data_IF_282234127881
#
_entry.id   IF_282234127881
#
_cell.length_a   1.000
_cell.length_b   1.000
_cell.length_c   1.000
_cell.angle_alpha   90.00
_cell.angle_beta   90.00
_cell.angle_gamma   90.00
#
_symmetry.space_group_name_H-M   'P 1'
#
loop_
_entity.id
_entity.type
_entity.pdbx_description
1 polymer ?
#
# COMPACT_ATOMS: atom_id res chain seq x y z
N UNK A 1 7.10 3.64 20.55
CA UNK A 1 5.93 4.22 19.68
C UNK A 1 6.33 5.25 18.32
N UNK A 2 7.11 4.12 17.71
CA UNK A 2 7.65 4.23 16.62
C UNK A 2 7.07 4.12 14.94
N UNK A 3 5.65 3.91 15.30
CA UNK A 3 4.59 3.80 14.61
C UNK A 3 3.82 4.87 13.86
N UNK A 4 3.63 5.75 15.25
CA UNK A 4 2.82 6.92 15.09
C UNK A 4 2.58 7.63 13.92
N UNK A 5 3.80 7.94 13.18
CA UNK A 5 3.46 9.23 12.05
C UNK A 5 3.22 8.15 10.51
N UNK A 6 3.96 6.90 10.82
CA UNK A 6 3.37 5.78 9.29
C UNK A 6 1.75 5.48 9.45
N UNK A 7 1.17 5.94 10.95
CA UNK A 7 -0.71 5.11 11.02
C UNK A 7 -1.24 6.46 10.70
N UNK A 8 -0.63 7.49 10.98
CA UNK A 8 -1.30 8.91 10.32
C UNK A 8 -1.17 8.98 9.23
N UNK A 9 -0.05 8.34 8.11
CA UNK A 9 0.34 9.00 6.83
C UNK A 9 -0.77 7.82 6.60
N UNK A 10 -0.92 6.19 6.92
CA UNK A 10 -1.56 5.42 6.46
C UNK A 10 -3.23 6.34 6.10
N UNK A 11 -3.79 6.54 7.81
CA UNK A 11 -4.78 7.15 7.43
C UNK A 11 -5.17 8.20 6.94
N UNK A 12 -4.44 9.50 6.36
CA UNK A 12 -4.33 10.29 5.85
C UNK A 12 -4.80 9.85 4.65
N UNK A 13 -3.82 8.92 3.94
CA UNK A 13 -3.92 8.29 2.12
C UNK A 13 -5.33 7.61 2.07
N UNK A 14 -5.33 6.92 3.41
CA UNK A 14 -7.39 6.20 2.64
C UNK A 14 -8.25 7.34 2.70
N UNK A 15 -8.08 8.24 3.82
CA UNK A 15 -9.00 9.60 3.46
C UNK A 15 -8.94 10.17 2.24
N UNK A 16 -7.85 10.17 2.01
CA UNK A 16 -7.52 11.46 0.66
C UNK A 16 -8.00 10.36 -0.85
N UNK A 17 -8.33 9.28 -0.47
CA UNK A 17 -8.30 8.05 -1.64
C UNK A 17 -9.90 7.48 -1.55
N UNK A 18 -10.62 7.77 -0.60
CA UNK A 18 -11.92 7.39 -0.73
C UNK A 18 -12.93 8.26 -1.27
N UNK A 19 -12.25 9.48 -1.91
CA UNK A 19 -12.78 10.52 -3.41
C UNK A 19 -12.93 9.49 -4.85
N UNK A 20 -13.45 9.30 -5.41
CA UNK A 20 -13.25 8.85 -6.80
C UNK A 20 -12.34 9.98 -7.27
N UNK A 21 -11.77 9.40 -8.44
CA UNK A 21 -10.99 10.07 -9.33
C UNK A 21 -9.65 10.39 -8.77
N UNK A 22 -9.15 11.34 -9.93
CA UNK A 22 -7.43 11.62 -9.98
C UNK A 22 -7.18 12.56 -8.84
N UNK A 23 -6.75 12.10 -7.47
CA UNK A 23 -6.55 13.27 -6.33
C UNK A 23 -5.62 14.25 -6.60
N UNK A 24 -5.83 15.62 -6.31
CA UNK A 24 -4.92 16.61 -6.55
C UNK A 24 -3.64 16.16 -5.23
N UNK A 25 -3.07 15.99 -5.85
CA UNK A 25 -1.57 15.82 -5.40
C UNK A 25 -0.64 16.53 -6.53
N UNK A 26 0.85 17.15 -5.46
CA UNK A 26 1.77 17.86 -5.93
C UNK A 26 2.51 17.24 -6.86
N UNK A 27 2.92 16.18 -6.68
CA UNK A 27 3.50 14.82 -7.64
C UNK A 27 3.31 13.67 -8.04
N UNK A 28 2.58 12.96 -8.42
CA UNK A 28 1.98 11.94 -8.53
C UNK A 28 3.53 10.62 -8.72
N UNK A 29 4.36 10.58 -9.11
CA UNK A 29 5.27 9.71 -9.11
C UNK A 29 5.88 9.66 -7.51
N UNK A 30 5.97 10.74 -6.70
CA UNK A 30 6.40 10.63 -5.31
C UNK A 30 5.57 10.03 -4.58
N UNK A 31 4.42 10.27 -4.76
CA UNK A 31 2.56 9.65 -4.06
C UNK A 31 2.85 8.26 -4.37
N UNK A 32 2.95 7.62 -6.06
CA UNK A 32 3.00 6.53 -5.68
C UNK A 32 4.36 5.88 -5.21
N UNK A 33 5.27 6.36 -5.11
CA UNK A 33 6.82 6.25 -4.35
C UNK A 33 6.26 6.22 -2.36
N UNK A 34 6.01 7.31 -2.49
CA UNK A 34 5.45 7.32 -0.60
C UNK A 34 4.39 6.08 0.00
N UNK A 35 3.73 5.73 -1.04
CA UNK A 35 2.44 4.17 -0.88
C UNK A 35 3.45 3.42 -1.08
N UNK A 36 4.60 3.14 -1.90
CA UNK A 36 5.21 1.52 -2.31
C UNK A 36 6.21 1.47 -1.12
N UNK A 37 6.48 2.38 -0.14
CA UNK A 37 7.22 2.58 1.24
C UNK A 37 6.51 2.46 2.35
N UNK A 38 5.89 3.07 2.03
CA UNK A 38 4.29 3.16 3.27
C UNK A 38 4.37 1.11 3.63
N UNK A 39 3.97 0.90 2.22
CA UNK A 39 3.48 -1.24 2.41
C UNK A 39 4.93 -1.32 2.74
N UNK A 40 5.69 -1.32 2.41
CA UNK A 40 6.96 -2.22 2.67
C UNK A 40 7.21 -1.89 3.85
N UNK A 41 7.02 -0.41 4.85
CA UNK A 41 7.61 -0.48 6.26
C UNK A 41 6.91 -1.10 7.09
N UNK A 42 5.58 -0.94 6.51
CA UNK A 42 4.63 -2.40 7.46
C UNK A 42 4.77 -3.69 7.36
N UNK A 43 5.45 -3.84 6.09
CA UNK A 43 6.12 -5.19 5.66
C UNK A 43 7.04 -5.70 6.92
N UNK A 44 7.54 -5.22 6.99
CA UNK A 44 9.03 -5.18 7.56
C UNK A 44 8.89 -5.14 9.17
N UNK A 45 7.51 -4.36 9.52
CA UNK A 45 7.06 -4.44 11.24
C UNK A 45 6.25 -5.92 11.01
N UNK A 46 5.56 -6.69 10.44
CA UNK A 46 5.83 -7.83 10.28
C UNK A 46 3.98 -7.68 10.82
N UNK A 47 3.66 -6.33 9.94
CA UNK A 47 1.97 -5.64 9.92
C UNK A 47 1.58 -6.21 8.65
N UNK A 48 1.27 -7.56 8.02
CA UNK A 48 0.70 -7.98 6.66
C UNK A 48 -0.21 -7.69 6.14
N UNK A 49 -1.19 -7.18 7.53
CA UNK A 49 -2.60 -6.56 6.70
C UNK A 49 -2.69 -5.07 6.41
N UNK A 50 -2.16 -4.40 6.89
CA UNK A 50 -1.36 -3.00 6.55
C UNK A 50 -0.69 -2.51 5.70
N UNK A 51 0.54 -3.56 5.63
CA UNK A 51 0.77 -4.09 4.24
C UNK A 51 0.10 -4.05 2.63
N UNK A 52 -0.72 -4.85 3.04
CA UNK A 52 -1.91 -5.39 2.30
C UNK A 52 -2.58 -3.96 1.44
N UNK A 53 -3.18 -3.95 2.88
CA UNK A 53 -4.29 -2.31 2.53
C UNK A 53 -3.51 -1.29 1.94
N UNK A 54 -1.90 -1.05 2.22
CA UNK A 54 -1.15 0.33 1.57
C UNK A 54 -0.95 -0.24 -0.52
N UNK A 55 -0.87 -1.49 -0.31
CA UNK A 55 -0.73 -1.70 -1.77
C UNK A 55 -2.01 -1.47 -2.48
N UNK A 56 -2.76 -1.79 -1.61
CA UNK A 56 -4.28 -1.50 -2.16
C UNK A 56 -4.71 -0.45 -2.80
N UNK A 57 -4.44 0.37 -1.71
CA UNK A 57 -4.07 2.10 -2.05
C UNK A 57 -3.54 2.46 -3.17
N UNK A 58 -2.00 2.06 -3.24
CA UNK A 58 -0.94 2.04 -4.47
C UNK A 58 -1.64 1.60 -5.82
N UNK A 59 -2.44 0.48 -5.62
CA UNK A 59 -2.65 0.38 -7.04
C UNK A 59 -4.23 0.89 -7.47
N UNK A 60 -5.08 1.38 -6.34
CA UNK A 60 -5.47 2.55 -6.95
C UNK A 60 -5.67 3.89 -7.07
N UNK A 61 -4.20 4.52 -6.91
CA UNK A 61 -3.39 5.30 -7.32
C UNK A 61 -3.60 5.08 -9.04
N UNK A 62 -2.51 3.84 -9.27
CA UNK A 62 -1.74 3.29 -10.68
C UNK A 62 -2.80 3.48 -11.15
N UNK A 63 -4.07 3.00 -10.92
CA UNK A 63 -5.50 3.09 -12.09
C UNK A 63 -6.09 4.06 -12.15
N UNK A 64 -6.28 4.94 -11.48
CA UNK A 64 -6.74 6.55 -11.64
C UNK A 64 -5.58 7.08 -12.52
N UNK A 65 -4.37 7.24 -12.35
CA UNK A 65 -3.16 7.47 -13.10
C UNK A 65 -3.29 7.09 -14.66
N UNK A 66 -3.56 6.08 -14.58
CA UNK A 66 -3.23 4.54 -15.79
C UNK A 66 -1.87 4.25 -15.92
N UNK A 67 -1.13 4.50 -14.58
CA UNK A 67 -0.09 3.68 -14.46
C UNK A 67 -0.12 2.19 -14.65
N UNK A 68 0.07 1.67 -15.76
CA UNK A 68 -0.14 0.15 -15.67
C UNK A 68 0.90 -0.67 -15.46
N UNK A 69 2.29 -0.32 -15.51
CA UNK A 69 3.07 -0.76 -14.70
C UNK A 69 3.21 -0.62 -13.25
N UNK A 70 3.18 0.26 -12.43
CA UNK A 70 3.02 0.10 -11.34
C UNK A 70 1.70 -0.53 -11.28
N UNK A 71 0.42 -0.39 -11.34
CA UNK A 71 -0.69 -1.42 -11.07
C UNK A 71 -0.07 -2.83 -11.14
N UNK A 72 0.45 -3.74 -12.01
CA UNK A 72 0.82 -4.32 -12.47
C UNK A 72 1.83 -5.35 -11.02
N UNK A 73 3.25 -4.13 -10.82
CA UNK A 73 3.73 -4.52 -9.51
C UNK A 73 2.80 -4.16 -8.16
N UNK A 74 2.50 -3.36 -8.17
CA UNK A 74 0.99 -3.09 -7.52
C UNK A 74 0.73 -4.71 -6.36
N UNK A 75 -0.18 -5.22 -7.82
CA UNK A 75 -0.45 -6.99 -7.91
C UNK A 75 0.20 -7.83 -7.73
N UNK A 76 1.23 -7.82 -7.94
CA UNK A 76 2.52 -8.86 -7.74
C UNK A 76 2.90 -8.72 -6.26
N UNK A 77 2.81 -7.77 -5.25
CA UNK A 77 3.21 -7.37 -4.15
C UNK A 77 1.83 -8.14 -3.17
N UNK A 78 0.42 -7.06 -4.01
CA UNK A 78 -0.62 -8.06 -3.19
C UNK A 78 -0.61 -9.61 -3.11
N UNK A 79 -0.22 -10.56 -3.96
CA UNK A 79 -0.57 -11.60 -4.19
C UNK A 79 0.63 -12.45 -3.46
N UNK A 80 2.00 -12.00 -3.39
CA UNK A 80 3.16 -12.19 -2.30
C UNK A 80 2.40 -12.08 -1.48
N UNK A 81 1.92 -10.67 -0.76
CA UNK A 81 1.32 -11.09 1.00
C UNK A 81 -0.11 -11.94 1.07
N UNK A 82 -0.40 -11.99 0.10
CA UNK A 82 -1.94 -12.83 1.08
C UNK A 82 -1.01 -14.31 0.31
N UNK A 83 -0.24 -14.75 -0.06
CA UNK A 83 0.22 -16.14 -0.07
C UNK A 83 1.25 -16.68 1.00
N UNK A 84 2.06 -15.16 1.71
CA UNK A 84 2.48 -15.19 3.28
C UNK A 84 1.50 -15.74 3.93
N UNK A 85 0.34 -14.67 3.91
CA UNK A 85 -0.47 -14.84 4.98
C UNK A 85 -1.27 -16.60 5.07
N UNK A 86 -1.86 -16.75 3.81
CA UNK A 86 -2.24 -17.98 3.55
C UNK A 86 -1.17 -19.05 3.90
N UNK A 87 0.33 -19.09 3.82
CA UNK A 87 0.94 -20.18 4.09
C UNK A 87 0.84 -20.97 5.39
N UNK A 88 0.94 -22.11 5.87
CA UNK A 88 1.19 -22.85 6.85
C UNK A 88 2.30 -22.79 7.81
N UNK A 89 3.39 -22.20 7.20
CA UNK A 89 4.82 -21.99 7.76
C UNK A 89 4.59 -20.73 8.61
N UNK A 90 3.92 -19.65 8.48
CA UNK A 90 3.77 -18.74 9.10
C UNK A 90 2.75 -18.33 9.81
N UNK A 91 1.82 -19.72 10.10
CA UNK A 91 0.41 -19.52 11.10
C UNK A 91 1.01 -19.85 12.37
N UNK A 92 2.45 -20.17 12.31
CA UNK A 92 3.52 -20.74 14.06
C UNK A 92 3.73 -19.46 14.70
N UNK A 93 3.07 -19.38 15.49
CA UNK A 93 2.67 -17.79 16.38
C UNK A 93 2.88 -18.89 17.85
#
# INVERSE_FOLDING_TARGET
ALCKPLDEAFSLWKKLLEHPGVPRVRSPEQSLSSLQLLAALYRLQHKPIQALESFLLLLSLCRRLGDRSGAANALCQISRVLLQLGSPAQAQV
#
